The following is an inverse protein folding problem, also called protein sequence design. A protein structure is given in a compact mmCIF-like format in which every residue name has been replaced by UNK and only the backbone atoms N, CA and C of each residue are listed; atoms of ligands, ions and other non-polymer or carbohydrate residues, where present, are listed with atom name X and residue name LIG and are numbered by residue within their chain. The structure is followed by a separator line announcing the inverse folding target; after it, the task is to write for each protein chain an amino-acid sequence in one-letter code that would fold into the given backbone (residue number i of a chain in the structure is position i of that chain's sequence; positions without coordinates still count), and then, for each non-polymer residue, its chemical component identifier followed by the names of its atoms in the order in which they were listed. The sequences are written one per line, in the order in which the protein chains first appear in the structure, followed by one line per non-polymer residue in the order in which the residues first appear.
data_IF_546792967251
#
_entry.id   IF_546792967251
#
_cell.length_a   1.000
_cell.length_b   1.000
_cell.length_c   1.000
_cell.angle_alpha   90.00
_cell.angle_beta   90.00
_cell.angle_gamma   90.00
#
_symmetry.space_group_name_H-M   'P 1'
#
loop_
_entity.id
_entity.type
_entity.pdbx_description
1 polymer ?
#
# COMPACT_ATOMS: atom_id res chain seq x y z
N UNK A 1 9.88 57.85 -5.27
CA UNK A 1 10.58 57.81 -3.96
C UNK A 1 10.30 56.71 -2.99
N UNK A 2 10.42 55.83 -2.97
CA UNK A 2 10.13 54.43 -1.97
C UNK A 2 11.21 55.05 -1.02
N UNK A 3 10.39 54.60 -0.04
CA UNK A 3 11.51 53.59 0.68
C UNK A 3 10.18 52.22 1.96
N UNK A 4 11.06 51.32 2.13
CA UNK A 4 10.58 50.69 3.41
C UNK A 4 9.22 50.02 2.72
N UNK A 5 10.07 48.45 2.10
CA UNK A 5 10.31 47.55 3.13
C UNK A 5 9.05 46.94 3.79
N UNK A 6 8.64 46.02 3.39
CA UNK A 6 7.91 45.07 4.10
C UNK A 6 8.62 44.35 5.44
N UNK A 7 7.40 44.48 6.49
CA UNK A 7 7.98 43.93 7.75
C UNK A 7 7.46 42.41 7.16
N UNK A 8 8.56 41.20 6.62
CA UNK A 8 8.23 39.83 6.29
C UNK A 8 6.90 39.59 7.63
N UNK A 9 5.63 39.33 6.98
CA UNK A 9 4.72 38.79 8.21
C UNK A 9 5.86 37.17 8.19
N UNK A 10 5.47 37.15 9.85
CA UNK A 10 6.26 35.86 10.31
C UNK A 10 6.27 34.53 9.35
N UNK A 11 7.28 33.95 9.08
CA UNK A 11 7.39 32.67 8.09
C UNK A 11 5.89 31.63 8.73
N UNK A 12 5.79 31.25 8.07
CA UNK A 12 4.36 30.19 9.14
C UNK A 12 5.19 29.08 9.92
N UNK A 13 4.54 29.19 10.63
CA UNK A 13 4.82 28.53 12.63
C UNK A 13 5.82 27.30 11.64
N UNK A 14 7.20 26.88 11.93
CA UNK A 14 7.53 25.43 11.78
C UNK A 14 6.78 24.56 11.77
N UNK A 15 6.95 23.68 11.59
CA UNK A 15 6.32 22.22 11.63
C UNK A 15 6.73 21.69 13.30
N UNK A 16 5.14 21.72 13.97
CA UNK A 16 4.95 20.92 15.37
C UNK A 16 5.60 19.96 15.28
N UNK A 17 7.14 19.29 16.09
CA UNK A 17 7.05 18.22 16.78
C UNK A 17 6.51 18.37 17.84
N UNK A 18 5.55 17.73 17.68
CA UNK A 18 4.82 16.21 18.61
C UNK A 18 5.66 15.06 18.17
N UNK A 19 6.28 14.50 19.43
CA UNK A 19 6.63 13.13 19.55
C UNK A 19 5.53 12.14 19.54
N UNK A 20 5.63 11.40 18.27
CA UNK A 20 4.65 10.28 17.87
C UNK A 20 3.18 10.27 18.78
N UNK A 21 2.65 9.74 18.21
CA UNK A 21 1.91 8.48 17.14
C UNK A 21 1.31 8.79 16.30
N UNK A 22 1.91 7.84 15.17
CA UNK A 22 1.67 7.81 13.89
C UNK A 22 0.05 8.20 13.11
N UNK A 23 -0.15 9.28 13.06
CA UNK A 23 -1.28 9.38 12.19
C UNK A 23 -0.81 9.93 10.69
N UNK A 24 -0.82 8.73 9.39
CA UNK A 24 -0.20 9.21 8.38
C UNK A 24 -1.64 10.04 7.57
N UNK A 25 -1.00 10.95 7.33
CA UNK A 25 -1.84 12.01 6.50
C UNK A 25 -2.36 11.35 5.65
N UNK A 26 -3.58 11.66 5.02
CA UNK A 26 -4.57 11.45 3.70
C UNK A 26 -3.84 11.50 2.80
N UNK A 27 -2.67 10.83 2.30
CA UNK A 27 -1.71 10.94 0.91
C UNK A 27 -2.50 10.04 0.61
N UNK A 28 -3.27 10.21 -1.01
CA UNK A 28 -3.52 9.21 -1.74
C UNK A 28 -2.05 8.74 -2.46
N UNK A 29 -1.03 7.81 -2.03
CA UNK A 29 -0.27 7.63 -2.69
C UNK A 29 -1.02 6.44 -3.61
N UNK A 30 -1.19 6.47 -5.02
CA UNK A 30 0.16 6.25 -5.79
C UNK A 30 0.75 4.82 -5.45
N UNK A 31 -0.18 3.59 -5.50
CA UNK A 31 0.81 1.98 -5.67
C UNK A 31 1.67 1.90 -5.41
N UNK A 32 2.07 1.98 -4.16
CA UNK A 32 3.04 1.46 -3.29
C UNK A 32 2.42 -0.19 -3.23
N UNK A 33 1.46 -0.91 -3.82
CA UNK A 33 0.73 -1.75 -3.21
C UNK A 33 1.96 -2.85 -2.44
N UNK A 34 1.90 -2.47 -1.07
CA UNK A 34 2.50 -3.47 0.00
C UNK A 34 2.31 -4.75 -0.48
N UNK A 35 3.10 -5.27 0.19
CA UNK A 35 3.09 -6.97 -0.16
C UNK A 35 1.65 -7.52 0.20
N UNK A 36 0.98 -6.88 1.01
CA UNK A 36 -0.08 -7.59 1.21
C UNK A 36 -1.89 -7.53 0.08
N UNK A 37 -1.01 -5.66 -0.38
CA UNK A 37 -2.21 -5.60 -1.41
C UNK A 37 -1.80 -6.15 -2.71
N UNK A 38 -0.64 -6.38 -2.93
CA UNK A 38 -0.15 -7.28 -4.37
C UNK A 38 -0.49 -8.99 -3.95
N UNK A 39 -0.65 -9.03 -2.91
CA UNK A 39 -1.02 -10.47 -2.57
C UNK A 39 -2.81 -10.64 -3.20
N UNK A 40 -3.47 -9.62 -2.46
CA UNK A 40 -4.92 -9.43 -2.45
C UNK A 40 -5.44 -8.90 -4.21
N UNK A 41 -4.55 -8.13 -5.05
CA UNK A 41 -4.53 -8.29 -6.62
C UNK A 41 -4.42 -9.49 -7.05
N UNK A 42 -3.66 -10.08 -6.73
CA UNK A 42 -3.50 -11.68 -7.20
C UNK A 42 -4.45 -12.67 -6.75
N UNK A 43 -5.10 -12.58 -5.72
CA UNK A 43 -6.33 -13.30 -5.43
C UNK A 43 -7.42 -12.93 -6.36
N UNK A 44 -7.62 -12.09 -6.83
CA UNK A 44 -8.60 -11.49 -7.54
C UNK A 44 -8.05 -11.80 -8.77
N UNK A 45 -7.63 -12.40 -9.31
CA UNK A 45 -6.44 -12.49 -10.74
C UNK A 45 -7.24 -14.24 -10.29
N UNK A 46 -6.69 -14.86 -9.86
CA UNK A 46 -7.31 -16.88 -9.43
C UNK A 46 -8.09 -16.37 -9.54
N UNK A 47 -9.36 -15.84 -8.88
CA UNK A 47 -10.49 -15.79 -9.22
C UNK A 47 -11.50 -15.82 -10.15
N UNK A 48 -10.93 -14.39 -11.06
CA UNK A 48 -11.06 -14.58 -12.49
C UNK A 48 -10.56 -15.11 -13.35
N UNK A 49 -9.72 -15.95 -13.50
CA UNK A 49 -9.87 -17.37 -13.87
C UNK A 49 -9.99 -18.28 -13.41
N UNK A 50 -11.15 -18.81 -12.81
CA UNK A 50 -12.11 -19.41 -12.28
C UNK A 50 -11.34 -20.51 -11.16
N UNK A 51 -10.48 -20.25 -10.61
CA UNK A 51 -9.92 -20.95 -9.71
C UNK A 51 -10.88 -20.62 -7.95
N UNK A 52 -11.21 -21.46 -7.47
CA UNK A 52 -12.12 -21.39 -6.06
C UNK A 52 -11.63 -20.74 -5.10
N UNK A 53 -12.02 -19.60 -4.37
CA UNK A 53 -11.13 -18.96 -3.22
C UNK A 53 -10.47 -20.35 -2.13
N UNK A 54 -11.36 -21.51 -2.01
CA UNK A 54 -11.00 -22.58 -0.94
C UNK A 54 -9.52 -22.92 -1.43
N UNK A 55 -9.60 -23.51 -2.63
CA UNK A 55 -7.99 -23.98 -3.87
C UNK A 55 -7.23 -22.87 -3.24
N UNK A 56 -7.33 -21.58 -3.70
CA UNK A 56 -6.06 -20.23 -3.77
C UNK A 56 -6.09 -20.10 -2.27
N UNK A 57 -6.70 -19.87 -1.12
CA UNK A 57 -6.26 -20.32 0.18
C UNK A 57 -5.43 -21.65 0.65
N UNK A 58 -5.91 -22.84 0.13
CA UNK A 58 -5.36 -23.98 0.14
C UNK A 58 -3.66 -24.24 0.03
N UNK A 59 -3.33 -23.11 -1.16
CA UNK A 59 -2.19 -23.05 -2.21
C UNK A 59 -1.80 -21.89 -1.63
N UNK A 60 -2.22 -20.68 -1.07
CA UNK A 60 -1.09 -20.07 -0.01
C UNK A 60 -1.42 -20.30 1.13
N UNK A 61 -1.59 -20.76 1.69
CA UNK A 61 -1.34 -21.44 3.04
C UNK A 61 -0.11 -22.65 3.23
N UNK A 62 -0.29 -23.50 1.63
CA UNK A 62 1.24 -24.56 1.22
C UNK A 62 2.26 -23.53 1.03
N UNK A 63 1.57 -22.73 0.06
CA UNK A 63 3.09 -21.77 -0.37
C UNK A 63 3.86 -20.76 0.53
N UNK A 64 3.38 -20.97 1.99
CA UNK A 64 3.73 -19.85 2.78
C UNK A 64 3.35 -18.24 2.47
N UNK A 65 2.37 -17.95 1.95
CA UNK A 65 1.81 -16.03 1.59
C UNK A 65 2.69 -16.01 0.17
N UNK A 66 3.66 -17.06 -0.77
CA UNK A 66 4.09 -17.04 -1.32
C UNK A 66 3.18 -17.20 -2.82
N UNK A 67 2.94 -15.94 -3.61
CA UNK A 67 2.05 -15.92 -4.86
C UNK A 67 2.43 -17.17 -6.03
N UNK A 68 3.76 -16.80 -6.29
CA UNK A 68 4.19 -17.67 -7.48
C UNK A 68 4.08 -19.28 -7.33
N UNK A 69 4.59 -19.78 -6.15
CA UNK A 69 4.28 -21.45 -5.75
C UNK A 69 2.71 -21.16 -5.73
N UNK A 70 1.90 -20.78 -5.14
CA UNK A 70 0.37 -21.26 -5.39
C UNK A 70 -0.11 -20.94 -6.46
N UNK A 71 0.26 -20.17 -7.54
CA UNK A 71 0.20 -20.12 -8.93
C UNK A 71 0.58 -21.36 -9.37
N UNK A 72 1.78 -22.08 -9.19
CA UNK A 72 2.24 -23.37 -9.78
C UNK A 72 1.04 -24.62 -9.15
N UNK A 73 1.31 -24.12 -7.94
CA UNK A 73 0.09 -25.38 -7.45
C UNK A 73 -1.22 -25.28 -8.12
N UNK A 74 -1.84 -24.26 -7.88
CA UNK A 74 -3.01 -24.20 -9.01
C UNK A 74 -3.34 -24.78 -10.16
N UNK A 75 -2.33 -24.44 -11.02
CA UNK A 75 -1.97 -24.99 -12.23
C UNK A 75 -2.04 -26.01 -12.42
N UNK A 76 -1.09 -26.88 -11.45
CA UNK A 76 -1.24 -28.17 -12.05
C UNK A 76 -1.94 -28.90 -11.46
N UNK A 77 -2.85 -28.62 -10.66
CA UNK A 77 -4.09 -29.13 -10.61
C UNK A 77 -5.82 -29.00 -11.43
#
# INVERSE_FOLDING_TARGET
MDPSEAPERPPKPLPRRINSDRRPSPVPPGASPGPSQQISSEIEHLLSQGYSHQDIQKALMIAQNNIEMAKNILREF
#
